data_IF_119052087820
#
_entry.id   IF_119052087820
#
_cell.length_a   1.000
_cell.length_b   1.000
_cell.length_c   1.000
_cell.angle_alpha   90.00
_cell.angle_beta   90.00
_cell.angle_gamma   90.00
#
_symmetry.space_group_name_H-M   'P 1'
#
loop_
_entity.id
_entity.type
_entity.pdbx_description
1 polymer ?
#
# COMPACT_ATOMS: atom_id res chain seq x y z
N UNK A 1 44.59 -8.12 39.81
CA UNK A 1 45.95 -7.96 38.88
C UNK A 1 46.29 -6.80 38.44
N UNK A 2 47.23 -6.29 39.24
CA UNK A 2 47.49 -4.55 38.98
C UNK A 2 48.39 -4.74 37.49
N UNK A 3 48.04 -4.29 36.08
CA UNK A 3 48.35 -4.30 35.24
C UNK A 3 49.64 -2.95 35.04
N UNK A 4 50.57 -3.03 35.36
CA UNK A 4 51.66 -2.24 35.19
C UNK A 4 52.07 -1.95 33.75
N UNK A 5 51.17 -0.96 33.08
CA UNK A 5 51.21 -0.85 31.96
C UNK A 5 52.14 0.46 31.90
N UNK A 6 53.19 0.25 31.44
CA UNK A 6 54.09 1.65 31.44
C UNK A 6 53.37 2.72 30.73
N UNK A 7 53.46 3.96 31.48
CA UNK A 7 52.73 5.55 31.09
C UNK A 7 52.25 5.94 29.36
N UNK A 8 53.59 5.09 28.69
CA UNK A 8 53.92 5.66 27.30
C UNK A 8 52.78 4.48 26.88
N UNK A 9 52.87 3.11 27.13
CA UNK A 9 51.95 2.19 26.53
C UNK A 9 50.90 2.36 26.84
N UNK A 10 50.15 3.10 27.73
CA UNK A 10 48.76 3.34 28.00
C UNK A 10 48.75 4.41 26.93
N UNK A 11 49.11 5.28 26.82
CA UNK A 11 49.39 6.74 25.52
C UNK A 11 49.15 6.07 24.20
N UNK A 12 50.14 5.06 24.21
CA UNK A 12 49.96 4.69 22.58
C UNK A 12 48.69 3.46 22.42
N UNK A 13 48.14 3.08 23.50
CA UNK A 13 47.23 2.28 23.41
C UNK A 13 45.91 3.01 22.88
N UNK A 14 45.10 4.32 23.80
CA UNK A 14 44.55 5.08 24.02
C UNK A 14 44.99 5.81 22.11
N UNK A 15 45.98 6.28 21.77
CA UNK A 15 46.07 6.69 20.38
C UNK A 15 45.32 5.38 19.39
N UNK A 16 46.31 4.12 19.38
CA UNK A 16 45.94 3.05 18.33
C UNK A 16 44.01 3.30 18.55
N UNK A 17 43.15 3.36 19.52
CA UNK A 17 42.01 2.81 20.06
C UNK A 17 41.06 4.75 18.95
N UNK A 18 41.97 5.82 19.36
CA UNK A 18 41.16 6.58 18.98
C UNK A 18 41.49 6.23 17.34
N UNK A 19 42.95 6.16 16.95
CA UNK A 19 42.98 5.86 15.39
C UNK A 19 42.04 4.80 14.16
N UNK A 20 41.74 3.97 15.22
CA UNK A 20 40.61 3.13 15.14
C UNK A 20 39.20 3.60 15.05
N UNK A 21 38.81 3.76 16.09
CA UNK A 21 37.85 4.54 15.62
C UNK A 21 37.66 5.82 14.57
N UNK A 22 38.07 6.89 14.24
CA UNK A 22 38.35 7.48 13.29
C UNK A 22 38.35 6.97 12.02
N UNK A 23 39.29 5.64 11.77
CA UNK A 23 39.07 4.84 10.62
C UNK A 23 38.02 4.41 10.29
N UNK A 24 37.26 3.86 11.54
CA UNK A 24 35.57 3.19 10.85
C UNK A 24 34.75 4.40 10.27
N UNK A 25 34.61 5.72 11.17
CA UNK A 25 33.87 6.76 11.28
C UNK A 25 34.13 7.31 9.80
N UNK A 26 35.31 7.29 8.93
CA UNK A 26 36.24 7.76 7.77
C UNK A 26 35.40 6.95 6.65
N UNK A 27 35.71 5.72 7.38
CA UNK A 27 35.20 4.37 6.32
C UNK A 27 33.43 4.84 5.53
N UNK A 28 32.80 4.85 6.92
CA UNK A 28 31.60 4.99 6.47
C UNK A 28 30.96 6.44 6.03
N UNK A 29 32.04 7.79 6.46
CA UNK A 29 31.81 8.78 5.75
C UNK A 29 31.97 8.70 4.14
N UNK A 30 32.69 7.41 3.44
CA UNK A 30 32.72 7.50 2.19
C UNK A 30 31.68 6.00 1.63
N UNK A 31 31.14 6.04 2.54
CA UNK A 31 29.96 4.72 2.14
C UNK A 31 28.98 4.79 1.51
N UNK A 32 28.67 4.37 -0.06
CA UNK A 32 27.11 5.13 -0.30
C UNK A 32 25.92 5.21 0.54
N UNK A 33 25.22 6.45 0.46
CA UNK A 33 24.39 6.66 1.17
C UNK A 33 22.86 5.40 0.80
N UNK A 34 22.22 4.77 1.98
CA UNK A 34 21.70 3.71 1.58
C UNK A 34 19.79 4.33 1.48
N UNK A 35 19.76 5.37 2.06
CA UNK A 35 18.32 6.78 2.31
C UNK A 35 17.72 6.69 0.60
N UNK A 36 16.57 6.69 0.70
CA UNK A 36 16.12 7.01 -0.73
C UNK A 36 15.61 8.66 -0.70
N UNK A 37 15.98 9.26 -1.67
CA UNK A 37 15.91 11.14 -1.60
C UNK A 37 13.87 10.69 -2.34
N UNK A 38 13.17 11.02 -1.21
CA UNK A 38 11.90 11.27 -1.80
C UNK A 38 11.09 12.38 -1.50
N UNK A 39 10.77 12.94 -1.95
CA UNK A 39 9.71 12.45 -3.51
C UNK A 39 10.94 12.70 -4.45
N UNK A 40 11.95 13.12 -4.86
CA UNK A 40 12.97 13.41 -6.06
C UNK A 40 13.29 12.13 -6.74
N UNK A 41 13.51 10.48 -6.27
CA UNK A 41 13.63 9.54 -6.75
C UNK A 41 12.01 9.36 -7.43
N UNK A 42 10.68 9.85 -7.11
CA UNK A 42 9.74 9.24 -7.65
C UNK A 42 9.44 8.96 -8.96
N UNK A 43 10.15 9.21 -10.32
CA UNK A 43 10.21 8.74 -11.24
C UNK A 43 11.32 7.72 -12.19
N UNK A 44 12.36 7.90 -10.55
CA UNK A 44 13.71 7.23 -11.02
C UNK A 44 13.86 5.84 -10.60
N UNK A 45 13.97 5.73 -9.06
CA UNK A 45 14.60 4.95 -8.12
C UNK A 45 13.36 4.34 -7.19
N UNK A 46 12.26 4.88 -7.54
CA UNK A 46 11.34 4.62 -6.13
C UNK A 46 10.87 3.38 -6.24
N UNK A 47 11.02 2.46 -5.37
CA UNK A 47 10.62 0.92 -5.15
C UNK A 47 9.48 0.80 -4.37
N UNK A 48 8.47 -0.05 -4.49
CA UNK A 48 7.28 -0.04 -3.80
C UNK A 48 7.64 -1.66 -4.11
N UNK A 49 7.29 -1.94 -2.60
CA UNK A 49 6.98 -3.63 -2.86
C UNK A 49 5.93 -3.81 -3.66
N UNK A 50 6.26 -5.24 -3.97
CA UNK A 50 4.86 -6.27 -4.69
C UNK A 50 3.82 -6.33 -4.18
N UNK A 51 3.65 -6.39 -2.80
CA UNK A 51 2.44 -6.76 -1.49
C UNK A 51 2.02 -5.37 -1.12
N UNK A 52 2.31 -4.80 -1.35
CA UNK A 52 2.38 -3.06 -0.66
C UNK A 52 0.78 -2.76 -0.71
N UNK A 53 -0.15 -2.22 -0.17
CA UNK A 53 -1.65 -2.13 0.14
C UNK A 53 -1.57 -0.74 0.55
N UNK A 54 -1.46 0.41 -0.66
CA UNK A 54 -2.18 1.45 -0.56
C UNK A 54 -3.37 1.96 -0.14
N UNK A 55 -4.09 1.48 -1.13
CA UNK A 55 -5.83 2.02 -1.87
C UNK A 55 -6.39 0.88 -1.89
N UNK A 56 -7.60 0.52 -1.62
CA UNK A 56 -8.53 -0.30 -2.13
C UNK A 56 -9.34 0.32 -3.28
N UNK A 57 -9.33 -0.65 -4.24
CA UNK A 57 -10.09 -0.04 -5.38
C UNK A 57 -11.12 -1.05 -6.07
N UNK A 58 -11.91 -0.44 -6.69
CA UNK A 58 -12.96 -1.95 -7.45
C UNK A 58 -12.70 -2.59 -8.93
N UNK A 59 -12.41 -3.81 -8.45
CA UNK A 59 -11.42 -4.22 -10.40
C UNK A 59 -13.04 -4.49 -11.07
N UNK A 60 -12.49 -3.51 -11.95
CA UNK A 60 -13.70 -3.04 -13.51
C UNK A 60 -13.04 -4.22 -14.56
N UNK A 61 -14.24 -4.37 -15.40
CA UNK A 61 -13.93 -5.22 -16.39
C UNK A 61 -13.56 -4.46 -17.52
N UNK A 62 -13.73 -5.10 -18.70
CA UNK A 62 -13.64 -3.91 -19.79
C UNK A 62 -14.64 -2.80 -20.29
N UNK A 63 -15.75 -3.18 -19.84
CA UNK A 63 -16.99 -2.42 -20.05
C UNK A 63 -17.37 -1.53 -18.76
N UNK A 64 -16.34 -1.15 -18.30
CA UNK A 64 -16.60 -0.21 -16.63
C UNK A 64 -16.97 -1.50 -15.86
N UNK A 65 -17.23 -2.43 -15.78
CA UNK A 65 -18.61 -3.27 -15.03
C UNK A 65 -18.19 -3.34 -13.59
N UNK A 66 -18.69 -2.81 -12.89
CA UNK A 66 -17.68 -4.42 -11.25
C UNK A 66 -18.09 -5.47 -11.26
N UNK A 67 -17.66 -5.98 -10.59
CA UNK A 67 -17.73 -7.59 -10.00
C UNK A 67 -18.65 -7.42 -8.46
N UNK A 68 -19.07 -6.58 -8.26
CA UNK A 68 -19.86 -6.63 -7.18
C UNK A 68 -21.29 -6.83 -7.06
N UNK A 69 -21.44 -7.72 -6.11
CA UNK A 69 -22.98 -7.83 -6.07
C UNK A 69 -23.51 -7.48 -4.30
N UNK A 70 -22.88 -6.65 -3.97
CA UNK A 70 -23.34 -6.19 -2.75
C UNK A 70 -23.59 -7.24 -1.57
N UNK A 71 -22.91 -8.37 -1.90
CA UNK A 71 -23.36 -9.32 -0.65
C UNK A 71 -22.50 -9.33 0.96
N UNK A 72 -21.97 -8.08 0.64
CA UNK A 72 -22.08 -7.20 2.62
C UNK A 72 -20.73 -7.78 3.06
N UNK A 73 -20.67 -8.83 2.48
CA UNK A 73 -19.29 -9.25 3.59
C UNK A 73 -18.04 -9.25 4.01
N UNK A 74 -17.62 -8.07 3.26
CA UNK A 74 -16.20 -7.23 2.89
C UNK A 74 -16.61 -6.14 4.43
N UNK A 75 -18.13 -5.61 4.39
CA UNK A 75 -18.33 -4.80 5.71
C UNK A 75 -17.81 -5.73 6.91
N UNK A 76 -19.02 -6.58 7.20
CA UNK A 76 -18.50 -7.59 8.00
C UNK A 76 -17.90 -8.16 8.69
N UNK A 77 -16.57 -8.36 7.83
CA UNK A 77 -14.91 -8.73 8.63
C UNK A 77 -14.46 -7.58 8.59
N UNK A 78 -14.79 -5.89 8.03
CA UNK A 78 -13.73 -5.18 8.59
C UNK A 78 -13.37 -5.13 10.22
N UNK A 79 -12.61 -4.79 11.03
CA UNK A 79 -12.73 -5.10 11.99
C UNK A 79 -12.98 -2.73 12.52
N UNK A 80 -12.54 -2.58 11.74
CA UNK A 80 -12.93 -0.95 11.87
C UNK A 80 -14.04 -0.52 11.38
N UNK A 81 -14.76 -0.82 10.87
CA UNK A 81 -16.44 -0.49 10.11
C UNK A 81 -16.17 0.90 8.82
N UNK A 82 -14.66 0.32 8.40
CA UNK A 82 -14.22 1.34 7.45
C UNK A 82 -15.01 1.38 6.35
N UNK A 83 -16.18 0.55 5.57
CA UNK A 83 -16.20 -0.05 4.90
C UNK A 83 -17.84 0.04 5.50
N UNK A 84 -19.05 0.81 4.14
CA UNK A 84 -20.61 0.96 4.13
C UNK A 84 -20.95 0.05 2.74
N UNK A 85 -21.79 -0.60 2.43
CA UNK A 85 -22.21 -0.78 1.50
C UNK A 85 -23.67 -0.41 1.90
N UNK A 86 -24.64 0.06 0.67
CA UNK A 86 -26.11 0.60 0.68
C UNK A 86 -26.47 -0.19 -0.39
N UNK A 87 -26.97 -0.88 -0.37
CA UNK A 87 -27.91 -1.66 -1.52
C UNK A 87 -29.32 -2.26 -1.76
N UNK A 88 -30.35 -2.13 -2.81
CA UNK A 88 -31.52 -2.18 -2.41
C UNK A 88 -31.77 -3.75 -3.03
N UNK A 89 -32.95 -3.63 -3.47
CA UNK A 89 -33.17 -5.24 -3.78
C UNK A 89 -34.20 -4.85 -5.16
N UNK A 90 -33.82 -5.68 -6.54
CA UNK A 90 -34.19 -4.95 -7.63
C UNK A 90 -34.35 -6.46 -8.13
N UNK A 91 -35.94 -6.35 -9.00
CA UNK A 91 -36.75 -7.41 -9.06
C UNK A 91 -36.79 -7.21 -10.70
N UNK A 92 -36.07 -8.65 -11.18
CA UNK A 92 -35.98 -8.69 -12.71
C UNK A 92 -37.36 -8.44 -13.47
N UNK A 93 -37.86 -7.96 -14.53
CA UNK A 93 -39.27 -7.83 -14.62
C UNK A 93 -38.91 -9.74 -15.54
N UNK A 94 -37.87 -9.98 -16.20
CA UNK A 94 -38.56 -11.31 -17.16
C UNK A 94 -38.31 -12.31 -16.14
N UNK A 95 -37.52 -11.94 -15.21
CA UNK A 95 -37.30 -13.65 -14.21
C UNK A 95 -38.01 -13.80 -12.94
N UNK A 96 -38.20 -12.26 -12.14
CA UNK A 96 -39.07 -12.51 -11.08
C UNK A 96 -38.27 -13.00 -9.88
N UNK A 97 -36.91 -12.60 -10.55
CA UNK A 97 -35.98 -12.90 -9.23
C UNK A 97 -35.33 -11.60 -8.77
N UNK A 98 -35.22 -11.88 -7.68
CA UNK A 98 -34.73 -10.33 -6.85
C UNK A 98 -32.98 -10.48 -6.91
N UNK A 99 -32.15 -9.07 -7.33
CA UNK A 99 -30.86 -8.98 -7.42
C UNK A 99 -30.67 -8.13 -6.90
N UNK A 100 -29.30 -8.13 -5.64
CA UNK A 100 -29.28 -7.21 -4.74
C UNK A 100 -28.59 -6.18 -5.97
N UNK A 101 -29.14 -4.99 -5.78
CA UNK A 101 -27.93 -3.88 -6.64
C UNK A 101 -27.25 -2.83 -5.85
N UNK A 102 -26.44 -2.54 -6.18
CA UNK A 102 -25.57 -1.62 -5.44
C UNK A 102 -25.56 -0.41 -5.52
N UNK A 103 -26.13 0.63 -4.04
CA UNK A 103 -26.46 2.25 -4.87
C UNK A 103 -25.13 2.71 -4.21
N UNK A 104 -24.51 2.56 -3.26
CA UNK A 104 -23.04 3.19 -2.62
C UNK A 104 -22.42 2.48 -2.09
N UNK A 105 -20.69 2.31 -2.08
CA UNK A 105 -19.81 1.85 -1.72
C UNK A 105 -18.88 2.75 -0.70
N UNK A 106 -19.50 2.74 0.08
CA UNK A 106 -18.06 3.77 1.09
C UNK A 106 -16.97 3.50 1.42
N UNK A 107 -16.04 3.35 1.66
CA UNK A 107 -14.51 3.12 1.86
C UNK A 107 -13.65 4.29 2.39
N UNK A 108 -13.58 4.19 3.68
CA UNK A 108 -12.59 5.55 4.53
C UNK A 108 -11.66 4.59 4.58
N UNK A 109 -10.58 5.30 4.42
CA UNK A 109 -9.01 4.97 3.75
C UNK A 109 -8.23 5.53 5.40
N UNK A 110 -8.87 6.62 5.94
CA UNK A 110 -8.33 7.64 6.87
C UNK A 110 -8.36 6.06 8.20
N UNK A 111 -9.52 5.85 8.43
CA UNK A 111 -9.61 4.89 9.48
C UNK A 111 -9.04 2.68 9.05
N UNK A 112 -8.64 3.05 7.73
CA UNK A 112 -8.38 1.25 6.91
C UNK A 112 -6.97 0.80 8.02
N UNK A 113 -6.76 0.06 8.38
CA UNK A 113 -5.48 -0.42 8.58
C UNK A 113 -4.97 -1.61 7.67
N UNK A 114 -5.31 -1.59 6.45
CA UNK A 114 -4.56 -2.38 4.61
C UNK A 114 -4.56 -3.64 5.83
N UNK A 115 -5.31 -3.97 6.41
CA UNK A 115 -5.33 -5.76 7.01
C UNK A 115 -5.17 -7.08 5.75
N UNK A 116 -6.40 -6.49 4.53
CA UNK A 116 -6.55 -7.27 3.50
C UNK A 116 -7.91 -8.25 3.99
N UNK A 117 -8.53 -8.65 4.80
CA UNK A 117 -9.95 -9.15 4.70
C UNK A 117 -10.86 -8.98 4.04
N UNK A 118 -11.19 -8.11 3.95
CA UNK A 118 -12.00 -7.57 3.00
C UNK A 118 -11.85 -8.66 1.67
N UNK A 119 -10.59 -7.91 1.19
CA UNK A 119 -10.52 -8.70 -0.11
C UNK A 119 -10.53 -10.21 0.02
N UNK A 120 -9.30 -11.12 1.00
CA UNK A 120 -9.58 -12.11 0.91
C UNK A 120 -11.29 -12.62 1.51
N UNK A 121 -12.14 -12.17 2.37
CA UNK A 121 -13.62 -12.33 1.68
C UNK A 121 -13.91 -11.87 0.59
N UNK A 122 -13.95 -11.62 0.06
CA UNK A 122 -14.59 -11.23 -1.66
C UNK A 122 -14.73 -12.30 -2.50
N UNK A 123 -15.77 -13.48 -2.66
CA UNK A 123 -15.68 -14.38 -3.23
C UNK A 123 -15.70 -14.12 -4.60
N UNK A 124 -16.26 -12.86 -5.26
CA UNK A 124 -16.02 -12.48 -6.58
C UNK A 124 -15.10 -11.37 -6.90
N UNK A 125 -13.98 -11.91 -6.13
CA UNK A 125 -12.67 -10.90 -6.62
C UNK A 125 -13.05 -9.35 -7.27
N UNK A 126 -13.61 -8.65 -6.62
CA UNK A 126 -14.44 -7.38 -6.92
C UNK A 126 -13.58 -6.23 -6.31
N UNK A 127 -12.72 -6.33 -5.28
CA UNK A 127 -11.92 -5.77 -4.59
C UNK A 127 -10.45 -5.98 -4.68
N UNK A 128 -9.51 -5.49 -4.82
CA UNK A 128 -8.26 -5.47 -4.65
C UNK A 128 -7.15 -4.13 -3.82
N UNK A 129 -6.21 -4.63 -3.74
CA UNK A 129 -5.51 -3.06 -2.74
C UNK A 129 -4.74 -2.44 -4.19
N UNK A 130 -4.24 -1.85 -4.46
CA UNK A 130 -3.25 -1.22 -5.31
C UNK A 130 -1.88 -0.63 -4.59
N UNK A 131 -1.05 -0.51 -5.00
CA UNK A 131 0.25 0.47 -4.55
C UNK A 131 1.20 1.61 -4.59
N UNK A 132 -0.73 2.34 -4.67
CA UNK A 132 -0.56 3.92 -4.92
C UNK A 132 -0.96 4.32 -3.62
N UNK A 133 -0.31 4.92 -2.70
CA UNK A 133 0.46 5.06 -1.23
C UNK A 133 0.36 6.92 -0.89
N UNK A 134 0.10 7.43 -2.02
CA UNK A 134 -0.27 9.01 -1.88
C UNK A 134 -1.14 9.72 -1.68
N UNK A 135 -1.75 9.22 -0.59
CA UNK A 135 -3.31 9.87 -0.43
C UNK A 135 -3.21 10.76 0.56
N UNK A 136 -2.43 11.98 1.05
CA UNK A 136 -2.24 12.90 1.82
C UNK A 136 -3.15 14.31 1.23
N UNK A 137 -4.35 14.36 2.15
CA UNK A 137 -5.21 15.39 2.12
C UNK A 137 -4.95 16.30 2.96
N UNK A 138 -6.00 17.71 2.72
CA UNK A 138 -5.76 18.90 3.80
C UNK A 138 -7.05 18.52 5.05
N UNK A 139 -8.01 17.73 4.29
CA UNK A 139 -9.46 17.35 4.89
C UNK A 139 -9.34 16.05 5.12
N UNK A 140 -9.56 15.09 5.97
CA UNK A 140 -10.27 14.30 6.09
C UNK A 140 -11.27 13.37 5.62
N UNK A 141 -12.22 14.00 5.20
CA UNK A 141 -13.74 13.92 4.57
C UNK A 141 -13.14 12.99 3.26
N UNK A 142 -11.92 13.50 2.54
CA UNK A 142 -11.55 13.73 1.04
C UNK A 142 -10.25 12.46 0.58
N UNK A 143 -10.60 11.30 2.75
CA UNK A 143 -10.29 10.32 2.47
C UNK A 143 -11.23 9.00 2.47
N UNK A 144 -12.44 9.78 2.34
CA UNK A 144 -13.94 9.11 2.16
C UNK A 144 -14.23 8.33 0.73
N UNK A 145 -13.53 7.39 0.03
CA UNK A 145 -14.19 6.95 -1.15
C UNK A 145 -15.36 6.83 -1.32
N UNK A 146 -16.04 6.56 -2.75
CA UNK A 146 -17.52 5.80 -2.68
C UNK A 146 -16.82 5.23 -4.56
N UNK A 147 -16.55 3.94 -3.64
CA UNK A 147 -16.00 2.62 -5.34
C UNK A 147 -16.58 3.02 -6.23
N UNK A 148 -17.99 2.80 -6.01
CA UNK A 148 -19.21 2.44 -7.10
C UNK A 148 -19.13 3.57 -7.99
N UNK A 149 -18.43 4.57 -7.42
CA UNK A 149 -18.97 6.06 -8.31
C UNK A 149 -17.62 6.66 -8.76
N UNK A 150 -16.83 5.90 -8.30
CA UNK A 150 -15.18 6.85 -8.79
C UNK A 150 -13.94 5.81 -9.22
N UNK A 151 -14.17 5.56 -11.06
CA UNK A 151 -13.15 4.92 -11.43
C UNK A 151 -11.81 5.10 -11.15
N UNK A 152 -11.26 4.52 -10.53
CA UNK A 152 -9.62 4.92 -10.19
C UNK A 152 -8.86 4.47 -11.47
N UNK A 153 -8.47 5.43 -12.03
CA UNK A 153 -7.65 5.87 -13.08
C UNK A 153 -6.27 5.56 -12.73
N UNK A 154 -5.72 5.30 -11.91
CA UNK A 154 -3.99 5.07 -11.80
C UNK A 154 -3.53 5.81 -10.72
N UNK A 155 -2.56 6.12 -9.85
CA UNK A 155 -1.88 6.47 -8.99
C UNK A 155 -1.38 7.41 -9.89
N UNK A 156 -0.93 8.97 -9.35
CA UNK A 156 0.26 9.80 -10.38
C UNK A 156 1.40 9.26 -10.08
N UNK A 157 2.45 8.02 -9.83
CA UNK A 157 3.49 7.54 -9.31
C UNK A 157 3.39 6.36 -11.01
N UNK A 158 4.36 6.36 -11.62
CA UNK A 158 5.03 5.31 -12.21
C UNK A 158 5.25 4.47 -11.00
N UNK A 159 4.51 4.01 -10.66
CA UNK A 159 4.77 2.75 -9.31
C UNK A 159 6.17 1.60 -9.86
N UNK A 160 7.21 1.72 -10.15
CA UNK A 160 8.29 0.79 -9.63
C UNK A 160 8.06 0.11 -9.36
N UNK A 161 7.36 -1.49 -9.76
CA UNK A 161 6.93 -2.85 -8.88
C UNK A 161 8.48 -3.43 -8.61
N UNK A 162 9.12 -4.03 -7.76
CA UNK A 162 9.68 -4.99 -7.34
C UNK A 162 9.79 -5.93 -8.91
N UNK A 163 11.33 -5.24 -9.51
CA UNK A 163 11.08 -6.00 -11.12
C UNK A 163 11.22 -4.91 -12.20
N UNK A 164 10.41 -3.42 -12.19
CA UNK A 164 10.69 -2.68 -12.87
C UNK A 164 9.62 -2.92 -14.01
N UNK A 165 8.27 -3.03 -13.64
CA UNK A 165 7.65 -3.14 -14.38
C UNK A 165 6.13 -1.93 -14.23
N UNK A 166 6.38 -1.13 -14.35
CA UNK A 166 4.73 -0.19 -14.46
C UNK A 166 3.88 -0.65 -13.98
N UNK A 167 3.08 -0.11 -12.90
CA UNK A 167 1.80 -0.86 -12.93
C UNK A 167 0.85 -0.13 -14.04
N UNK A 168 0.33 -1.26 -14.65
CA UNK A 168 -0.38 -0.70 -16.09
C UNK A 168 -2.21 -1.43 -15.27
N UNK A 169 -2.49 -0.30 -14.33
CA UNK A 169 -3.77 -0.36 -14.00
C UNK A 169 -4.66 -0.56 -15.34
N UNK A 170 -5.70 -2.08 -15.23
CA UNK A 170 -6.34 -2.67 -17.10
C UNK A 170 -5.64 -3.89 -17.31
N UNK A 171 -4.57 -4.34 -16.10
CA UNK A 171 -4.01 -5.78 -16.57
C UNK A 171 -3.96 -6.51 -15.09
N UNK A 172 -4.79 -6.02 -14.08
CA UNK A 172 -5.60 -6.88 -12.82
C UNK A 172 -6.70 -7.84 -13.27
N UNK A 173 -6.86 -8.00 -14.21
CA UNK A 173 -7.75 -8.52 -14.38
C UNK A 173 -7.45 -9.98 -15.03
N UNK A 174 -8.02 -11.51 -14.74
CA UNK A 174 -8.12 -12.65 -15.85
C UNK A 174 -7.04 -13.72 -15.42
N UNK A 175 -6.10 -13.85 -15.13
CA UNK A 175 -5.65 -14.56 -14.82
C UNK A 175 -4.84 -14.78 -13.51
N UNK A 176 -5.80 -15.37 -12.29
CA UNK A 176 -5.51 -16.31 -11.21
C UNK A 176 -6.69 -17.08 -11.14
N UNK A 177 -6.75 -18.21 -11.31
CA UNK A 177 -6.84 -19.57 -11.33
C UNK A 177 -5.94 -20.43 -12.00
#
# INVERSE_FOLDING_TARGET
MENNKSYFGEIGAALKTLGTGLKVTMKEYFTPKTTEQYPENRKTTLHVAKRHRGRLVFLRDEDENYKCTACTMCEKVCPNDTIKIVAHLEENPETGRKKKQLDDYQYDLGDCMFCQLCVNACNFGAIEFVNDFENSVFDRDKLVYHLDKEVYKGGSLPNLIEGGAPLTIGKFNTKTK
#
